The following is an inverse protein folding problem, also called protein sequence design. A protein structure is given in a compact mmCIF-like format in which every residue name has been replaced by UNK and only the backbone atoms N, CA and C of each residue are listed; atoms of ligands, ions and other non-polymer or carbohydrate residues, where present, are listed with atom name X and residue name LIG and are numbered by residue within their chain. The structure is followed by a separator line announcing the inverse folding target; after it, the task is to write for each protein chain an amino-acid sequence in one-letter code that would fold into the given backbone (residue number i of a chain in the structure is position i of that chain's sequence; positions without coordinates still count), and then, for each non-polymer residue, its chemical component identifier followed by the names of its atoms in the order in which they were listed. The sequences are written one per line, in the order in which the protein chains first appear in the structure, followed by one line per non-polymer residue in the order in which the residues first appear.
data_IF_298137411898
#
_entry.id   IF_298137411898
#
_cell.length_a   1.000
_cell.length_b   1.000
_cell.length_c   1.000
_cell.angle_alpha   90.00
_cell.angle_beta   90.00
_cell.angle_gamma   90.00
#
_symmetry.space_group_name_H-M   'P 1'
#
loop_
_entity.id
_entity.type
_entity.pdbx_description
1 polymer ?
#
# COMPACT_ATOMS: atom_id res chain seq x y z
N UNK A 1 -28.33 30.19 -0.48
CA UNK A 1 -28.18 30.35 0.81
C UNK A 1 -26.75 29.48 1.49
N UNK A 2 -26.59 28.40 0.61
CA UNK A 2 -24.83 28.03 1.07
C UNK A 2 -23.93 28.89 1.16
N UNK A 3 -23.82 29.89 -0.21
CA UNK A 3 -22.78 30.89 -0.77
C UNK A 3 -22.82 32.21 0.69
N UNK A 4 -24.13 32.39 1.24
CA UNK A 4 -24.16 33.35 2.39
C UNK A 4 -23.99 32.39 3.71
N UNK A 5 -24.25 31.70 3.95
CA UNK A 5 -23.42 30.77 5.15
C UNK A 5 -22.09 31.05 5.05
N UNK A 6 -21.08 30.36 3.76
CA UNK A 6 -19.90 30.27 3.59
C UNK A 6 -19.59 31.27 4.00
N UNK A 7 -19.84 32.53 3.82
CA UNK A 7 -19.34 33.90 4.21
C UNK A 7 -19.25 34.07 5.31
N UNK A 8 -20.28 33.80 6.55
CA UNK A 8 -20.53 33.88 7.66
C UNK A 8 -19.70 32.35 8.15
N UNK A 9 -19.34 31.50 8.18
CA UNK A 9 -18.53 30.16 8.58
C UNK A 9 -16.95 30.96 8.04
N UNK A 10 -16.40 31.64 7.35
CA UNK A 10 -15.09 32.33 7.17
C UNK A 10 -14.79 33.12 8.67
N UNK A 11 -15.58 33.56 9.64
CA UNK A 11 -15.38 34.68 10.53
C UNK A 11 -16.00 33.32 12.25
N UNK A 12 -17.14 32.68 11.86
CA UNK A 12 -17.20 32.11 12.94
C UNK A 12 -17.93 30.47 13.21
N UNK A 13 -16.62 29.84 12.50
CA UNK A 13 -16.56 28.40 11.62
C UNK A 13 -17.33 27.56 12.77
N UNK A 14 -16.89 27.74 14.31
CA UNK A 14 -17.17 26.80 15.14
C UNK A 14 -18.42 27.42 15.69
N UNK A 15 -19.30 28.13 15.28
CA UNK A 15 -20.46 28.41 15.75
C UNK A 15 -21.28 27.85 14.81
N UNK A 16 -21.13 27.89 13.31
CA UNK A 16 -22.02 27.48 12.17
C UNK A 16 -21.95 25.81 11.74
N UNK A 17 -20.80 25.11 12.17
CA UNK A 17 -20.32 23.83 11.76
C UNK A 17 -21.72 22.74 12.05
N UNK A 18 -22.34 23.36 13.39
CA UNK A 18 -23.49 22.28 13.48
C UNK A 18 -24.88 22.57 12.77
N UNK A 19 -24.56 23.61 12.59
CA UNK A 19 -25.82 23.90 11.34
C UNK A 19 -25.03 23.47 9.76
N UNK A 20 -23.98 23.50 9.30
CA UNK A 20 -23.55 23.26 8.04
C UNK A 20 -23.65 21.56 7.74
N UNK A 21 -22.96 20.87 9.08
CA UNK A 21 -23.86 19.37 8.90
C UNK A 21 -24.65 18.87 9.03
N UNK A 22 -26.03 19.90 9.47
CA UNK A 22 -27.35 19.17 9.47
C UNK A 22 -27.50 19.53 8.10
N UNK A 23 -27.03 20.63 7.59
CA UNK A 23 -27.24 20.72 6.07
C UNK A 23 -27.25 20.09 4.77
N UNK A 24 -26.01 19.08 6.05
CA UNK A 24 -24.99 18.44 4.38
C UNK A 24 -26.30 16.97 4.36
N UNK A 25 -26.65 16.99 5.79
CA UNK A 25 -28.21 15.89 5.03
C UNK A 25 -28.92 15.95 4.15
N UNK A 26 -29.39 17.25 3.64
CA UNK A 26 -30.40 17.28 2.72
C UNK A 26 -30.18 18.16 1.53
N UNK A 27 -28.93 18.62 1.52
CA UNK A 27 -27.83 18.76 0.28
C UNK A 27 -27.80 17.98 -0.94
N UNK A 28 -28.18 18.37 -2.17
CA UNK A 28 -28.21 17.37 -3.54
C UNK A 28 -26.44 17.15 -3.77
N UNK A 29 -25.73 16.56 -5.16
CA UNK A 29 -24.88 16.87 -5.30
C UNK A 29 -24.18 17.69 -5.71
N UNK A 30 -24.12 18.81 -6.38
CA UNK A 30 -24.08 20.17 -6.62
C UNK A 30 -23.64 21.13 -5.72
N UNK A 31 -24.74 20.60 -5.04
CA UNK A 31 -24.53 21.68 -2.79
C UNK A 31 -23.54 20.91 -2.61
N UNK A 32 -23.27 19.95 -2.09
CA UNK A 32 -21.99 19.52 -1.62
C UNK A 32 -20.63 19.57 -2.44
N UNK A 33 -20.75 19.37 -3.69
CA UNK A 33 -19.02 20.12 -4.04
C UNK A 33 -19.00 21.50 -3.83
N UNK A 34 -20.29 22.41 -3.27
CA UNK A 34 -19.71 23.53 -3.55
C UNK A 34 -19.59 23.97 -2.41
N UNK A 35 -20.44 23.55 -1.32
CA UNK A 35 -20.18 22.95 0.34
C UNK A 35 -18.45 22.69 0.19
N UNK A 36 -17.81 21.97 0.12
CA UNK A 36 -16.52 21.10 -0.22
C UNK A 36 -15.47 22.58 -1.03
N UNK A 37 -15.73 23.08 -1.61
CA UNK A 37 -15.15 24.73 -1.92
C UNK A 37 -15.14 25.48 -1.29
N UNK A 38 -16.12 25.67 -0.78
CA UNK A 38 -16.29 26.80 0.49
C UNK A 38 -15.35 26.82 1.45
N UNK A 39 -15.95 25.19 2.56
CA UNK A 39 -14.73 24.73 3.60
C UNK A 39 -13.12 24.83 3.11
N UNK A 40 -12.78 24.80 1.49
CA UNK A 40 -11.03 25.06 1.23
C UNK A 40 -11.45 26.51 1.15
N UNK A 41 -12.08 27.39 1.14
CA UNK A 41 -11.62 28.89 1.38
C UNK A 41 -11.72 28.94 3.00
N UNK A 42 -12.00 28.61 3.30
CA UNK A 42 -12.73 28.51 4.93
C UNK A 42 -10.95 28.19 5.27
N UNK A 43 -10.55 26.91 5.01
CA UNK A 43 -9.66 26.19 5.52
C UNK A 43 -7.71 27.13 4.57
N UNK A 44 -7.81 27.73 3.64
CA UNK A 44 -7.09 28.74 3.52
C UNK A 44 -6.77 29.92 4.48
N UNK A 45 -8.17 30.43 4.77
CA UNK A 45 -8.25 31.79 5.34
C UNK A 45 -7.88 31.21 6.97
N UNK A 46 -8.12 30.25 7.37
CA UNK A 46 -7.37 29.78 9.26
C UNK A 46 -6.27 29.71 8.85
N UNK A 47 -5.49 29.07 7.77
CA UNK A 47 -4.17 28.50 7.86
C UNK A 47 -3.53 29.71 7.23
N UNK A 48 -3.91 31.03 6.77
CA UNK A 48 -3.31 32.38 6.58
C UNK A 48 -2.99 32.81 8.34
N UNK A 49 -4.02 32.99 8.79
CA UNK A 49 -3.73 33.38 10.10
C UNK A 49 -3.32 32.88 11.33
N UNK A 50 -2.87 31.59 10.96
CA UNK A 50 -1.72 30.75 11.88
C UNK A 50 -0.21 31.52 11.72
N UNK A 51 -0.17 31.66 12.61
CA UNK A 51 1.60 32.40 13.40
C UNK A 51 2.33 31.25 14.00
N UNK A 52 3.41 31.11 13.74
CA UNK A 52 4.69 31.07 14.81
C UNK A 52 5.18 29.85 13.46
N UNK A 53 5.19 29.64 12.22
CA UNK A 53 5.97 28.80 11.61
C UNK A 53 7.38 29.09 12.09
N UNK A 54 8.60 28.46 11.53
CA UNK A 54 9.93 28.11 11.32
C UNK A 54 10.38 28.92 10.12
N UNK A 55 9.04 29.02 9.11
CA UNK A 55 9.63 29.18 7.64
C UNK A 55 8.17 30.08 6.97
N UNK A 56 7.98 30.87 5.99
CA UNK A 56 7.02 31.05 5.10
C UNK A 56 7.07 30.45 4.00
N UNK A 57 5.55 29.61 3.10
CA UNK A 57 5.73 29.47 1.61
C UNK A 57 4.61 30.51 1.27
N UNK A 58 4.72 30.52 -0.57
CA UNK A 58 3.78 31.94 -1.07
C UNK A 58 2.72 30.43 -2.03
N UNK A 59 1.54 30.46 -1.91
CA UNK A 59 1.28 29.93 -2.65
C UNK A 59 -0.26 31.17 -3.00
N UNK A 60 -0.61 31.08 -4.53
CA UNK A 60 -1.76 31.83 -5.40
C UNK A 60 -1.16 33.70 -4.29
N UNK A 61 -0.20 33.99 -4.30
CA UNK A 61 0.03 35.46 -3.65
C UNK A 61 -0.29 35.57 -2.34
N UNK A 62 -0.33 34.31 -1.64
CA UNK A 62 -0.81 34.45 -0.27
C UNK A 62 0.60 33.98 0.97
N UNK A 63 0.86 34.47 1.49
CA UNK A 63 1.99 33.41 2.57
C UNK A 63 1.24 33.16 3.52
N UNK A 64 1.84 31.35 3.83
CA UNK A 64 1.43 30.84 5.18
C UNK A 64 2.77 30.52 5.89
N UNK A 65 2.73 30.20 7.04
CA UNK A 65 3.46 29.65 8.00
C UNK A 65 3.73 28.18 7.78
N UNK A 66 4.71 28.31 7.94
CA UNK A 66 5.36 26.16 8.05
C UNK A 66 6.37 26.21 8.77
N UNK A 67 5.95 24.71 9.54
CA UNK A 67 6.53 24.04 10.85
C UNK A 67 7.72 22.74 10.19
N UNK A 68 8.76 23.11 10.59
CA UNK A 68 9.52 22.61 10.70
C UNK A 68 10.17 21.51 11.50
N UNK A 69 10.52 21.94 12.79
CA UNK A 69 10.51 21.06 13.82
C UNK A 69 10.05 21.30 14.90
N UNK A 70 7.89 21.73 14.73
CA UNK A 70 7.13 21.05 15.33
C UNK A 70 5.79 20.34 14.39
N UNK A 71 5.14 20.38 14.92
CA UNK A 71 3.09 19.82 14.21
C UNK A 71 3.01 21.18 14.20
N UNK A 72 2.23 21.18 12.86
CA UNK A 72 1.57 22.36 12.89
C UNK A 72 -0.17 22.40 13.53
N UNK A 73 -0.23 23.44 14.24
CA UNK A 73 -1.48 23.79 14.63
C UNK A 73 -2.50 23.36 13.41
N UNK A 74 -3.42 22.48 14.44
CA UNK A 74 -4.58 22.12 13.66
C UNK A 74 -5.73 23.36 13.32
N UNK A 75 -6.65 23.63 12.19
CA UNK A 75 -7.21 24.37 11.78
C UNK A 75 -8.87 23.86 12.64
N UNK A 76 -9.89 25.03 13.18
CA UNK A 76 -11.06 24.07 13.37
C UNK A 76 -11.69 23.65 12.22
N UNK A 77 -11.63 24.10 11.03
CA UNK A 77 -12.58 23.12 9.68
C UNK A 77 -11.75 21.68 9.72
N UNK A 78 -10.36 21.55 9.98
CA UNK A 78 -9.47 20.15 9.48
C UNK A 78 -10.23 19.53 10.75
N UNK A 79 -10.50 20.15 11.98
CA UNK A 79 -11.07 19.26 12.90
C UNK A 79 -12.74 18.83 12.84
N UNK A 80 -13.24 19.51 12.85
CA UNK A 80 -14.31 19.00 12.08
C UNK A 80 -14.46 18.04 11.07
N UNK A 81 -13.81 18.21 9.93
CA UNK A 81 -13.65 16.97 8.91
C UNK A 81 -13.65 16.02 9.08
N UNK A 82 -12.21 15.92 10.12
CA UNK A 82 -12.03 14.53 11.03
C UNK A 82 -13.29 14.21 12.21
N UNK A 83 -13.71 15.23 12.70
CA UNK A 83 -15.16 14.73 13.24
C UNK A 83 -16.22 14.10 12.46
N UNK A 84 -16.51 15.00 10.89
CA UNK A 84 -17.58 14.24 10.39
C UNK A 84 -17.38 13.14 9.51
N UNK A 85 -15.75 12.57 9.53
CA UNK A 85 -15.44 11.56 8.84
C UNK A 85 -15.52 10.54 10.09
N UNK A 86 -15.87 10.33 11.39
CA UNK A 86 -16.29 9.79 12.24
C UNK A 86 -17.40 9.56 12.66
N UNK A 87 -18.40 10.01 11.89
CA UNK A 87 -20.17 10.32 12.12
C UNK A 87 -20.71 9.27 11.41
N UNK A 88 -20.51 8.09 11.66
CA UNK A 88 -21.27 7.27 10.76
C UNK A 88 -23.05 6.92 10.59
N UNK A 89 -23.40 8.09 11.20
CA UNK A 89 -25.16 8.19 10.67
C UNK A 89 -24.78 9.63 9.76
N UNK A 90 -24.19 10.36 9.94
CA UNK A 90 -23.96 10.77 8.43
C UNK A 90 -23.28 10.83 6.99
N UNK A 91 -23.68 9.56 6.51
CA UNK A 91 -22.81 9.51 5.38
C UNK A 91 -22.38 10.81 4.37
N UNK A 92 -23.62 11.47 4.06
CA UNK A 92 -23.40 12.94 3.37
C UNK A 92 -22.10 13.82 3.79
N UNK A 93 -22.21 13.96 5.21
CA UNK A 93 -21.01 14.68 5.95
C UNK A 93 -19.48 14.07 5.23
N UNK A 94 -19.38 12.65 5.86
CA UNK A 94 -18.36 12.03 5.53
C UNK A 94 -17.72 11.88 4.17
N UNK A 95 -18.86 12.04 3.32
CA UNK A 95 -18.16 12.85 1.68
C UNK A 95 -17.95 14.05 1.57
N UNK A 96 -18.68 14.48 2.37
CA UNK A 96 -18.22 16.46 2.01
C UNK A 96 -16.87 16.15 2.57
N UNK A 97 -16.62 15.70 3.85
CA UNK A 97 -15.49 15.91 4.79
C UNK A 97 -14.14 15.45 4.02
N UNK A 98 -14.34 13.87 2.86
CA UNK A 98 -13.42 13.79 2.43
C UNK A 98 -13.12 14.37 0.94
N UNK A 99 -14.11 14.93 0.02
CA UNK A 99 -13.73 16.02 -0.75
C UNK A 99 -12.98 17.01 -0.70
N UNK A 100 -13.40 17.78 0.53
CA UNK A 100 -13.14 19.01 1.38
C UNK A 100 -11.60 18.69 1.33
N UNK A 101 -11.52 17.31 2.41
CA UNK A 101 -9.18 17.10 2.21
C UNK A 101 -9.18 16.99 0.83
N UNK A 102 -9.49 16.43 -0.05
CA UNK A 102 -8.99 16.65 -1.14
C UNK A 102 -8.04 17.92 -2.02
N UNK A 103 -9.51 18.95 -1.17
CA UNK A 103 -9.50 20.43 -2.05
C UNK A 103 -8.15 20.76 -1.17
N UNK A 104 -8.09 20.61 0.33
CA UNK A 104 -7.05 21.25 1.27
C UNK A 104 -5.81 20.70 0.83
N UNK A 105 -6.02 19.16 0.17
CA UNK A 105 -4.69 18.95 -0.31
C UNK A 105 -4.05 19.58 -1.44
N UNK A 106 -5.02 19.69 -2.42
CA UNK A 106 -4.72 20.48 -3.80
C UNK A 106 -4.05 21.96 -3.59
N UNK A 107 -4.94 22.75 -2.60
CA UNK A 107 -4.88 24.28 -2.26
C UNK A 107 -3.93 24.77 -1.35
N UNK A 108 -2.84 23.56 -1.15
CA UNK A 108 -1.76 24.13 -0.01
C UNK A 108 -0.86 23.15 0.56
N UNK A 109 -1.52 21.89 1.04
CA UNK A 109 -0.78 20.94 1.53
C UNK A 109 0.14 20.03 0.59
N UNK A 110 -0.06 20.01 -0.40
CA UNK A 110 0.98 19.10 -1.21
C UNK A 110 2.07 20.31 -1.51
N UNK A 111 1.67 21.41 -1.61
CA UNK A 111 2.91 22.30 -1.94
C UNK A 111 3.64 22.56 -0.58
N UNK A 112 3.00 22.95 0.56
CA UNK A 112 3.92 23.02 1.89
C UNK A 112 4.56 21.78 1.71
N UNK A 113 3.77 20.91 1.60
CA UNK A 113 4.56 19.35 2.11
C UNK A 113 5.94 19.10 1.12
N UNK A 114 6.07 19.36 -0.20
CA UNK A 114 6.65 19.35 -1.16
C UNK A 114 8.55 20.40 -0.32
N UNK A 115 7.75 21.88 0.19
CA UNK A 115 8.75 22.80 0.45
C UNK A 115 9.08 22.30 1.56
N UNK A 116 8.19 22.26 2.85
CA UNK A 116 9.21 21.22 4.13
C UNK A 116 9.91 20.16 3.56
N UNK A 117 10.06 19.39 2.60
CA UNK A 117 11.35 18.53 2.54
C UNK A 117 12.56 19.08 1.61
N UNK A 118 12.23 20.24 0.80
CA UNK A 118 13.10 21.15 0.34
C UNK A 118 13.71 21.91 1.67
N UNK A 119 13.21 22.50 2.12
CA UNK A 119 13.58 23.17 3.68
C UNK A 119 14.64 22.43 4.17
N UNK A 120 13.96 21.11 4.55
CA UNK A 120 14.57 20.25 5.31
C UNK A 120 15.78 19.37 4.50
N UNK A 121 15.79 19.44 3.37
CA UNK A 121 16.98 19.07 2.31
C UNK A 121 18.01 19.95 2.60
N UNK A 122 18.10 21.42 2.94
CA UNK A 122 18.91 22.46 1.91
C UNK A 122 19.35 22.85 4.09
N UNK A 123 18.56 22.77 4.95
CA UNK A 123 19.05 22.32 6.14
C UNK A 123 20.00 21.43 6.52
N UNK A 124 19.82 20.29 5.98
CA UNK A 124 20.83 19.17 6.45
C UNK A 124 21.99 19.28 5.50
N UNK A 125 21.85 19.57 3.98
CA UNK A 125 22.85 20.21 3.20
C UNK A 125 23.84 20.94 3.38
N UNK A 126 23.37 22.16 4.64
CA UNK A 126 24.01 22.88 5.54
C UNK A 126 25.16 22.74 6.53
N UNK A 127 24.26 21.44 6.75
CA UNK A 127 25.53 20.23 7.98
C UNK A 127 26.18 19.39 7.17
N UNK A 128 26.01 19.19 5.63
CA UNK A 128 26.68 17.94 5.53
C UNK A 128 26.62 18.40 3.65
N UNK A 129 27.85 18.77 2.90
CA UNK A 129 28.30 19.01 1.91
C UNK A 129 28.23 17.42 1.20
N UNK A 130 27.25 16.79 0.63
CA UNK A 130 27.09 15.68 -0.48
C UNK A 130 26.12 16.42 -0.79
N UNK A 131 26.44 15.59 -2.28
CA UNK A 131 25.20 15.88 -3.56
C UNK A 131 24.37 14.54 -3.75
N UNK A 132 23.20 15.28 -4.47
CA UNK A 132 22.73 14.44 -5.28
C UNK A 132 20.74 14.49 -5.10
N UNK A 133 19.71 14.76 -5.95
CA UNK A 133 20.13 14.69 -7.54
C UNK A 133 18.44 14.35 -7.52
N UNK A 134 17.05 14.56 -8.57
CA UNK A 134 16.40 15.18 -8.46
C UNK A 134 15.46 13.87 -9.41
N UNK A 135 14.72 13.85 -8.95
CA UNK A 135 12.95 12.99 -9.32
C UNK A 135 12.29 13.60 -10.33
N UNK A 136 11.08 12.77 -11.30
CA UNK A 136 10.00 12.50 -11.96
C UNK A 136 8.92 11.94 -11.68
N UNK A 137 7.81 12.24 -11.37
CA UNK A 137 6.73 11.49 -11.38
C UNK A 137 5.97 10.83 -12.84
N UNK A 138 5.48 9.76 -12.30
CA UNK A 138 4.77 8.73 -13.52
C UNK A 138 2.86 8.90 -13.37
N UNK A 139 2.41 8.96 -14.33
CA UNK A 139 0.57 9.39 -14.60
C UNK A 139 0.33 7.62 -14.81
N UNK A 140 -1.08 7.36 -14.45
CA UNK A 140 -1.80 6.37 -14.61
C UNK A 140 -3.42 6.66 -15.25
N UNK A 141 -4.21 5.35 -15.69
CA UNK A 141 -4.67 5.83 -16.76
C UNK A 141 -6.11 5.25 -16.00
N UNK A 142 -7.73 6.09 -16.62
CA UNK A 142 -8.91 5.74 -15.80
C UNK A 142 -9.57 4.64 -15.84
N UNK A 143 -10.58 4.73 -14.66
CA UNK A 143 -11.98 3.50 -15.09
C UNK A 143 -12.62 4.00 -14.82
N UNK A 144 -13.98 2.88 -15.27
CA UNK A 144 -15.17 2.79 -16.13
C UNK A 144 -16.64 2.99 -14.80
N UNK A 145 -17.78 2.54 -15.02
CA UNK A 145 -18.69 2.87 -13.76
C UNK A 145 -19.01 1.91 -13.21
N UNK A 146 -20.07 2.52 -12.15
CA UNK A 146 -20.67 2.03 -10.77
C UNK A 146 -21.19 0.46 -10.82
N UNK A 147 -20.89 -0.46 -10.03
CA UNK A 147 -21.71 -1.46 -10.38
C UNK A 147 -22.35 -2.13 -9.30
N UNK A 148 -23.14 -2.71 -8.97
CA UNK A 148 -23.17 -3.43 -7.44
C UNK A 148 -21.85 -4.18 -6.51
N UNK A 149 -20.74 -4.36 -7.09
CA UNK A 149 -19.69 -4.45 -5.96
C UNK A 149 -19.16 -3.68 -5.15
N UNK A 150 -19.32 -2.63 -5.50
CA UNK A 150 -18.50 -1.36 -4.65
C UNK A 150 -19.58 -1.36 -3.16
N UNK A 151 -20.39 -1.39 -3.23
CA UNK A 151 -21.95 -1.06 -2.06
C UNK A 151 -21.72 -2.20 -1.03
N UNK A 152 -21.41 -2.96 -1.00
CA UNK A 152 -21.41 -4.51 -0.25
C UNK A 152 -20.27 -5.11 -0.15
N UNK A 153 -19.69 -6.05 -1.67
CA UNK A 153 -18.66 -6.87 -1.34
C UNK A 153 -17.09 -5.92 -1.16
N UNK A 154 -16.95 -5.18 -1.48
CA UNK A 154 -15.68 -3.68 -1.49
C UNK A 154 -15.76 -3.52 0.19
N UNK A 155 -16.77 -2.85 0.92
CA UNK A 155 -16.64 -2.63 2.27
C UNK A 155 -16.29 -3.47 2.97
N UNK A 156 -17.03 -5.21 2.69
CA UNK A 156 -16.89 -6.14 3.62
C UNK A 156 -15.79 -6.63 3.50
N UNK A 157 -14.71 -6.44 2.33
CA UNK A 157 -13.58 -7.30 2.30
C UNK A 157 -12.28 -6.27 2.98
N UNK A 158 -12.47 -5.35 2.44
CA UNK A 158 -11.70 -4.09 3.40
C UNK A 158 -11.20 -3.92 4.92
N UNK A 159 -12.58 -4.40 5.35
CA UNK A 159 -12.83 -4.32 6.73
C UNK A 159 -12.55 -5.60 7.38
N UNK A 160 -12.20 -6.27 6.71
CA UNK A 160 -12.16 -8.05 7.35
C UNK A 160 -11.63 -7.64 8.67
N UNK A 161 -11.89 -7.96 9.85
CA UNK A 161 -11.48 -7.78 11.19
C UNK A 161 -11.61 -6.55 12.05
N UNK A 162 -11.89 -5.96 11.53
CA UNK A 162 -12.43 -4.07 12.11
C UNK A 162 -13.63 -4.16 11.55
N UNK A 163 -14.82 -4.65 11.69
CA UNK A 163 -15.91 -4.33 11.04
C UNK A 163 -16.93 -3.08 11.77
N UNK A 164 -16.02 -2.39 12.76
CA UNK A 164 -16.60 -1.11 13.32
C UNK A 164 -16.54 -0.18 12.18
N UNK A 165 -15.82 -0.23 11.49
CA UNK A 165 -15.81 0.69 9.96
C UNK A 165 -16.22 0.70 8.49
N UNK A 166 -16.72 -0.38 8.70
CA UNK A 166 -17.89 -1.17 7.77
C UNK A 166 -18.29 0.11 7.02
N UNK A 167 -19.47 0.55 7.93
CA UNK A 167 -19.79 1.88 7.65
C UNK A 167 -19.29 2.57 7.27
N UNK A 168 -18.73 3.56 8.02
CA UNK A 168 -17.45 4.60 7.53
C UNK A 168 -17.20 4.24 5.66
N UNK A 169 -16.63 3.30 5.79
CA UNK A 169 -15.91 2.60 4.79
C UNK A 169 -16.84 2.84 3.60
N UNK A 170 -18.21 2.32 3.84
CA UNK A 170 -19.29 1.92 2.58
C UNK A 170 -19.96 3.52 2.49
N UNK A 171 -19.75 4.49 3.45
CA UNK A 171 -20.42 5.21 3.03
C UNK A 171 -19.41 6.50 2.44
N UNK A 172 -17.73 6.31 2.77
CA UNK A 172 -17.02 7.35 2.10
C UNK A 172 -16.06 6.99 0.77
N UNK A 173 -16.84 5.73 0.77
CA UNK A 173 -15.60 4.85 -0.75
C UNK A 173 -16.07 5.32 -2.13
N UNK A 174 -17.57 5.70 -1.99
CA UNK A 174 -18.37 6.21 -3.55
C UNK A 174 -17.72 7.79 -3.68
N UNK A 175 -17.24 8.22 -2.78
CA UNK A 175 -16.78 10.09 -3.05
C UNK A 175 -15.19 9.32 -3.04
N UNK A 176 -14.48 8.60 -2.34
CA UNK A 176 -12.87 7.97 -2.62
C UNK A 176 -12.52 7.85 -3.86
N UNK A 177 -13.54 7.16 -4.64
CA UNK A 177 -13.36 6.69 -5.84
C UNK A 177 -13.40 7.51 -6.68
N UNK A 178 -14.15 8.22 -6.70
CA UNK A 178 -14.80 9.52 -7.57
C UNK A 178 -13.22 10.51 -7.68
N UNK A 179 -13.00 10.70 -6.16
CA UNK A 179 -11.91 11.57 -6.27
C UNK A 179 -10.01 10.91 -7.06
N UNK A 180 -10.46 9.24 -6.43
CA UNK A 180 -9.38 9.04 -7.00
C UNK A 180 -8.92 8.77 -8.55
N UNK A 181 -10.20 8.73 -9.03
CA UNK A 181 -10.47 8.92 -11.16
C UNK A 181 -10.07 10.42 -11.26
N UNK A 182 -10.06 11.41 -10.88
CA UNK A 182 -9.99 12.86 -11.02
C UNK A 182 -8.88 13.23 -10.88
N UNK A 183 -8.10 13.03 -9.57
CA UNK A 183 -6.85 13.26 -9.15
C UNK A 183 -6.14 12.38 -7.82
N UNK A 184 -5.61 10.79 -8.13
CA UNK A 184 -5.45 9.92 -7.83
C UNK A 184 -4.43 10.37 -6.39
N UNK A 185 -3.24 11.64 -6.78
CA UNK A 185 -2.42 11.90 -5.97
C UNK A 185 -2.74 12.47 -4.61
N UNK A 186 -3.72 13.05 -5.14
CA UNK A 186 -3.91 14.05 -3.80
C UNK A 186 -4.95 13.42 -2.57
N UNK A 187 -6.07 12.25 -3.08
CA UNK A 187 -6.63 11.03 -2.71
C UNK A 187 -5.41 10.44 -1.54
N UNK A 188 -4.22 9.88 -2.50
CA UNK A 188 -2.76 9.18 -1.65
C UNK A 188 -2.34 9.72 -0.78
N UNK A 189 -1.76 11.22 -0.98
CA UNK A 189 -1.75 12.32 0.06
C UNK A 189 -2.40 12.34 1.08
N UNK A 190 -3.93 12.44 1.25
CA UNK A 190 -5.08 12.78 2.14
C UNK A 190 -4.95 11.39 2.63
N UNK A 191 -4.87 10.34 2.31
CA UNK A 191 -4.65 9.18 2.88
C UNK A 191 -3.98 8.80 3.96
N UNK A 192 -2.43 9.36 3.30
CA UNK A 192 -1.61 9.17 4.00
C UNK A 192 -1.69 9.95 5.03
N UNK A 193 -1.89 11.26 4.89
CA UNK A 193 -2.21 12.10 6.37
C UNK A 193 -2.67 11.55 7.39
N UNK A 194 -3.91 10.81 7.12
CA UNK A 194 -4.97 10.15 7.74
C UNK A 194 -4.32 9.15 8.50
N UNK A 195 -3.64 8.63 8.01
CA UNK A 195 -2.63 7.40 8.30
C UNK A 195 -1.46 7.02 9.15
N UNK A 196 -0.93 9.12 9.29
CA UNK A 196 -0.06 9.31 10.20
C UNK A 196 -0.60 10.40 11.34
N UNK A 197 -1.70 10.43 11.53
CA UNK A 197 -2.37 11.40 12.24
C UNK A 197 -2.50 10.65 13.71
N UNK A 198 -2.38 11.12 15.04
CA UNK A 198 -2.56 10.73 16.34
C UNK A 198 -3.87 10.07 16.53
N UNK A 199 -4.96 10.38 16.19
CA UNK A 199 -6.63 9.89 16.18
C UNK A 199 -6.23 8.22 15.18
N UNK A 200 -6.54 7.52 16.36
CA UNK A 200 -6.24 6.35 15.98
C UNK A 200 -7.33 5.78 15.13
N UNK A 201 -8.42 6.33 15.15
CA UNK A 201 -9.80 5.89 13.91
C UNK A 201 -9.64 6.52 12.95
N UNK A 202 -9.02 7.42 12.57
CA UNK A 202 -8.85 8.41 11.86
C UNK A 202 -7.85 7.43 10.53
N UNK A 203 -6.70 6.89 11.31
CA UNK A 203 -5.50 6.35 11.16
C UNK A 203 -6.16 5.02 10.55
N UNK A 204 -7.17 3.97 11.62
CA UNK A 204 -7.22 2.28 10.82
C UNK A 204 -8.35 3.03 9.40
N UNK A 205 -9.39 4.04 9.41
CA UNK A 205 -10.15 4.58 8.70
C UNK A 205 -9.12 4.52 7.16
N UNK A 206 -8.13 5.69 7.15
CA UNK A 206 -7.38 5.93 6.23
C UNK A 206 -6.84 4.64 5.94
N UNK A 207 -6.67 3.73 6.43
CA UNK A 207 -5.80 2.20 5.71
C UNK A 207 -6.98 1.01 5.66
N UNK A 208 -7.98 0.94 5.73
CA UNK A 208 -9.60 0.75 5.33
C UNK A 208 -9.55 1.12 4.02
N UNK A 209 -9.97 2.29 3.97
CA UNK A 209 -10.30 3.00 2.49
C UNK A 209 -9.20 3.18 1.33
N UNK A 210 -8.15 2.86 1.84
CA UNK A 210 -7.38 2.89 0.81
C UNK A 210 -7.24 1.14 0.08
N UNK A 211 -7.42 0.10 0.90
CA UNK A 211 -7.65 -0.76 0.47
C UNK A 211 -9.10 -1.15 -0.46
N UNK A 212 -10.26 -0.42 0.26
CA UNK A 212 -11.09 -0.69 -0.30
C UNK A 212 -11.25 0.03 -2.01
N UNK A 213 -10.31 1.39 -1.76
CA UNK A 213 -10.34 1.92 -3.14
C UNK A 213 -9.67 1.04 -4.15
N UNK A 214 -8.81 0.55 -3.78
CA UNK A 214 -7.77 -0.54 -4.16
C UNK A 214 -8.25 -1.83 -5.18
N UNK A 215 -9.07 -2.44 -3.98
CA UNK A 215 -10.01 -3.15 -4.33
C UNK A 215 -11.38 -2.96 -5.37
N UNK A 216 -11.96 -2.04 -5.35
CA UNK A 216 -12.94 -1.11 -6.40
C UNK A 216 -12.27 -1.19 -7.42
N UNK A 217 -11.05 -0.89 -7.60
CA UNK A 217 -10.24 -0.57 -8.75
C UNK A 217 -10.08 -1.70 -9.87
N UNK A 218 -9.16 -2.42 -8.67
CA UNK A 218 -8.43 -3.79 -9.39
C UNK A 218 -9.79 -5.12 -9.59
N UNK A 219 -10.95 -5.35 -8.13
CA UNK A 219 -11.31 -6.50 -8.28
C UNK A 219 -12.33 -7.23 -9.98
N UNK A 220 -12.53 -5.89 -10.56
CA UNK A 220 -12.55 -6.68 -11.68
C UNK A 220 -11.87 -7.73 -12.50
N UNK A 221 -10.26 -7.18 -12.75
CA UNK A 221 -9.87 -7.55 -13.03
C UNK A 221 -9.07 -9.17 -12.58
N UNK A 222 -9.37 -8.93 -10.94
CA UNK A 222 -9.24 -10.70 -10.32
C UNK A 222 -10.40 -11.38 -10.76
N UNK A 223 -11.27 -10.79 -10.76
CA UNK A 223 -12.65 -12.19 -10.91
C UNK A 223 -12.59 -12.82 -12.19
N UNK A 224 -12.06 -11.63 -13.22
CA UNK A 224 -12.20 -11.99 -14.98
C UNK A 224 -10.84 -13.05 -14.80
N UNK A 225 -9.51 -12.51 -14.30
CA UNK A 225 -8.51 -13.41 -14.59
C UNK A 225 -8.80 -15.27 -13.83
N UNK A 226 -9.51 -14.91 -12.57
CA UNK A 226 -10.01 -16.30 -12.02
C UNK A 226 -10.70 -17.31 -13.09
N UNK A 227 -11.81 -16.18 -13.82
CA UNK A 227 -12.94 -17.54 -14.58
C UNK A 227 -11.84 -17.66 -15.81
N UNK A 228 -10.54 -17.21 -16.22
CA UNK A 228 -9.94 -17.38 -17.12
C UNK A 228 -9.27 -18.65 -17.04
N UNK A 229 -8.57 -18.66 -15.10
CA UNK A 229 -7.80 -19.66 -14.98
C UNK A 229 -8.48 -20.82 -14.98
N UNK A 230 -9.97 -20.97 -14.21
CA UNK A 230 -10.82 -22.04 -14.05
C UNK A 230 -11.24 -22.22 -15.37
N UNK A 231 -11.53 -21.52 -16.63
CA UNK A 231 -12.14 -22.31 -18.11
C UNK A 231 -10.88 -22.99 -18.20
N UNK A 232 -9.45 -22.78 -18.67
CA UNK A 232 -8.11 -23.38 -18.83
C UNK A 232 -7.96 -24.69 -18.05
N UNK A 233 -8.31 -24.88 -16.82
CA UNK A 233 -8.40 -25.87 -16.07
C UNK A 233 -9.19 -27.26 -16.25
N UNK A 234 -10.97 -27.08 -16.55
CA UNK A 234 -11.77 -27.64 -17.22
C UNK A 234 -11.08 -28.06 -18.89
N UNK A 235 -10.41 -27.66 -19.55
CA UNK A 235 -10.37 -28.09 -20.69
C UNK A 235 -9.66 -29.23 -20.62
N UNK A 236 -8.36 -28.77 -19.34
CA UNK A 236 -7.52 -29.73 -19.45
C UNK A 236 -8.05 -30.92 -18.97
N UNK A 237 -8.86 -31.36 -17.75
CA UNK A 237 -8.82 -32.50 -16.89
C UNK A 237 -10.26 -33.25 -18.26
N UNK A 238 -10.67 -32.77 -18.88
CA UNK A 238 -12.00 -33.51 -19.63
C UNK A 238 -11.05 -34.10 -20.92
N UNK A 239 -10.16 -33.58 -21.87
CA UNK A 239 -9.14 -33.50 -22.40
C UNK A 239 -8.47 -35.07 -21.91
N UNK A 240 -7.89 -35.29 -20.79
CA UNK A 240 -7.44 -36.24 -20.04
C UNK A 240 -8.22 -37.61 -19.66
N UNK A 241 -9.51 -37.19 -19.29
CA UNK A 241 -10.59 -38.24 -19.15
C UNK A 241 -10.98 -38.98 -20.33
N UNK A 242 -11.35 -37.84 -21.72
CA UNK A 242 -11.00 -39.03 -22.90
C UNK A 242 -10.34 -39.60 -23.20
N UNK A 243 -9.03 -39.12 -22.97
CA UNK A 243 -7.39 -40.14 -23.32
C UNK A 243 -7.58 -41.50 -22.64
N UNK A 244 -7.87 -41.38 -21.19
CA UNK A 244 -8.12 -42.43 -20.40
C UNK A 244 -9.20 -43.66 -21.06
N UNK A 245 -10.60 -43.08 -21.06
CA UNK A 245 -11.41 -43.57 -21.85
C UNK A 245 -11.20 -44.34 -22.93
N UNK A 246 -10.59 -43.31 -23.93
CA UNK A 246 -10.17 -44.23 -25.25
C UNK A 246 -9.00 -45.62 -25.23
N UNK A 247 -8.37 -45.26 -23.90
CA UNK A 247 -7.05 -46.60 -23.60
C UNK A 247 -7.96 -47.78 -23.50
N UNK A 248 -9.00 -47.64 -22.45
CA UNK A 248 -9.73 -48.98 -22.00
C UNK A 248 -10.43 -49.65 -22.58
N UNK A 249 -10.68 -49.19 -23.86
CA UNK A 249 -10.76 -50.52 -24.98
C UNK A 249 -9.72 -51.19 -26.18
N UNK A 250 -8.70 -50.63 -25.66
CA UNK A 250 -8.07 -51.52 -26.40
C UNK A 250 -7.07 -52.44 -25.76
N UNK A 251 -7.33 -53.27 -24.71
CA UNK A 251 -6.33 -54.32 -24.24
C UNK A 251 -7.51 -55.68 -24.12
N UNK A 252 -7.62 -56.09 -25.09
CA UNK A 252 -7.86 -57.56 -25.24
C UNK A 252 -6.61 -58.28 -25.56
N UNK A 253 -6.03 -59.29 -24.89
CA UNK A 253 -5.45 -60.32 -25.34
C UNK A 253 -3.82 -60.31 -25.71
N UNK A 254 -2.86 -60.32 -24.98
CA UNK A 254 -1.58 -61.02 -24.79
C UNK A 254 -1.24 -61.80 -23.72
N UNK A 255 -0.88 -62.94 -24.52
CA UNK A 255 -0.34 -64.25 -23.78
C UNK A 255 0.64 -64.07 -23.10
N UNK A 256 0.97 -64.14 -21.80
CA UNK A 256 2.18 -64.86 -20.84
C UNK A 256 3.74 -65.69 -21.56
N UNK A 257 4.37 -64.79 -21.10
CA UNK A 257 5.95 -65.30 -21.83
C UNK A 257 6.71 -65.15 -20.02
N UNK A 258 6.91 -66.33 -19.61
CA UNK A 258 8.21 -66.63 -18.29
C UNK A 258 9.22 -66.42 -19.24
N UNK A 259 10.59 -65.47 -18.66
CA UNK A 259 11.62 -66.03 -18.78
C UNK A 259 12.50 -64.80 -17.18
N UNK A 260 12.39 -65.60 -16.61
CA UNK A 260 13.93 -66.09 -16.15
C UNK A 260 14.54 -64.70 -15.15
N UNK A 261 14.42 -65.02 -13.74
CA UNK A 261 15.00 -64.44 -12.54
C UNK A 261 16.19 -64.71 -12.90
N UNK A 262 17.17 -62.65 -13.17
CA UNK A 262 18.44 -62.21 -12.51
C UNK A 262 18.20 -61.42 -11.73
N UNK A 263 18.74 -62.09 -10.50
CA UNK A 263 18.41 -61.13 -9.13
C UNK A 263 19.15 -59.75 -8.87
N UNK A 264 18.78 -58.55 -9.03
CA UNK A 264 19.47 -57.54 -9.00
C UNK A 264 19.79 -57.17 -8.15
N UNK A 265 21.54 -57.04 -7.89
CA UNK A 265 22.34 -56.32 -7.03
C UNK A 265 21.48 -54.99 -6.62
N UNK A 266 21.10 -54.54 -5.09
CA UNK A 266 20.54 -53.71 -4.57
C UNK A 266 21.45 -52.43 -5.08
N UNK A 267 20.92 -51.79 -5.92
CA UNK A 267 21.41 -49.99 -5.91
C UNK A 267 21.01 -49.24 -4.99
N UNK A 268 21.91 -48.69 -4.09
CA UNK A 268 21.89 -47.74 -2.81
C UNK A 268 20.96 -46.51 -3.56
N UNK A 269 19.27 -47.09 -3.13
CA UNK A 269 18.29 -45.71 -3.19
C UNK A 269 18.71 -45.00 -2.18
N UNK A 270 19.58 -43.78 -2.72
CA UNK A 270 19.52 -42.64 -2.22
C UNK A 270 18.37 -42.01 -2.54
N UNK A 271 17.43 -41.86 -2.02
CA UNK A 271 15.85 -40.94 -1.94
C UNK A 271 17.11 -39.99 -1.36
N UNK A 272 16.56 -38.81 -2.05
CA UNK A 272 17.18 -37.36 -1.03
C UNK A 272 16.20 -37.64 -0.06
N UNK A 273 16.93 -36.77 1.29
CA UNK A 273 16.26 -36.92 2.10
C UNK A 273 15.67 -35.43 2.11
N UNK A 274 14.28 -35.11 2.38
CA UNK A 274 13.92 -33.71 2.31
C UNK A 274 14.76 -32.97 3.03
N UNK A 275 15.06 -32.15 2.51
CA UNK A 275 15.94 -31.11 2.91
C UNK A 275 14.76 -30.02 4.00
N UNK A 276 15.13 -29.99 5.62
CA UNK A 276 14.45 -29.18 6.21
C UNK A 276 14.30 -28.23 6.28
N UNK A 277 13.89 -27.18 5.79
CA UNK A 277 13.98 -25.86 5.74
C UNK A 277 14.42 -25.04 7.39
N UNK A 278 15.92 -24.95 7.60
CA UNK A 278 16.18 -24.30 9.04
C UNK A 278 15.30 -22.99 9.46
N UNK A 279 14.75 -21.80 8.18
CA UNK A 279 14.33 -20.96 9.02
C UNK A 279 13.18 -21.31 9.90
N UNK A 280 12.13 -22.64 9.40
CA UNK A 280 10.91 -22.98 10.09
C UNK A 280 10.61 -23.05 11.66
N UNK A 281 12.07 -23.07 12.37
CA UNK A 281 12.22 -23.27 13.71
C UNK A 281 12.42 -22.51 14.39
N UNK A 282 13.30 -20.78 13.84
CA UNK A 282 13.67 -19.98 13.95
C UNK A 282 12.96 -18.91 15.09
N UNK A 283 13.00 -18.40 16.02
CA UNK A 283 12.18 -16.98 16.68
C UNK A 283 12.20 -15.88 16.06
N UNK A 284 10.84 -15.18 15.42
CA UNK A 284 11.11 -13.89 15.17
C UNK A 284 10.34 -13.23 16.09
N UNK A 285 10.65 -11.50 15.67
CA UNK A 285 11.52 -11.21 14.99
C UNK A 285 12.71 -11.26 15.06
N UNK A 286 13.16 -11.67 14.37
CA UNK A 286 15.09 -11.74 14.52
C UNK A 286 15.18 -10.29 13.87
N UNK A 287 16.89 -9.99 14.97
CA UNK A 287 17.83 -8.78 15.18
C UNK A 287 18.51 -8.58 13.83
N UNK A 288 19.10 -9.35 12.94
CA UNK A 288 19.63 -9.44 11.74
C UNK A 288 19.39 -10.88 11.10
N UNK A 289 18.89 -10.19 10.34
CA UNK A 289 18.87 -11.69 8.70
C UNK A 289 19.53 -11.88 7.85
N UNK A 290 20.11 -13.25 7.95
CA UNK A 290 20.96 -13.12 6.81
C UNK A 290 22.20 -14.13 7.58
N UNK A 291 23.09 -14.01 6.77
CA UNK A 291 24.55 -14.17 7.09
C UNK A 291 25.58 -13.59 7.18
N UNK A 292 26.57 -14.20 8.82
CA UNK A 292 27.65 -12.46 9.12
C UNK A 292 28.64 -12.81 7.86
N UNK A 293 29.34 -11.70 7.58
CA UNK A 293 30.46 -12.07 7.00
C UNK A 293 31.86 -12.64 7.63
N UNK A 294 31.69 -12.52 8.99
CA UNK A 294 32.54 -13.66 9.62
C UNK A 294 32.77 -15.26 9.45
N UNK A 295 31.62 -15.33 9.25
CA UNK A 295 31.17 -16.70 8.72
C UNK A 295 32.00 -17.39 7.49
N UNK A 296 32.33 -15.98 6.69
CA UNK A 296 33.11 -16.36 5.22
C UNK A 296 34.45 -16.88 5.09
N UNK A 297 34.98 -18.31 4.53
CA UNK A 297 36.18 -18.61 4.94
C UNK A 297 37.47 -17.88 4.19
N UNK A 298 36.69 -16.88 2.79
CA UNK A 298 37.38 -16.95 1.81
C UNK A 298 37.06 -15.54 1.53
N UNK A 299 37.96 -14.38 0.81
CA UNK A 299 37.14 -12.59 -0.03
C UNK A 299 37.62 -13.18 -1.43
N UNK A 300 36.61 -12.77 -2.03
CA UNK A 300 35.66 -11.98 -1.68
C UNK A 300 34.49 -13.01 -1.57
N UNK A 301 33.83 -12.09 -0.98
CA UNK A 301 32.06 -12.67 -0.37
C UNK A 301 31.19 -12.64 -1.24
N UNK A 302 30.34 -13.15 -2.22
CA UNK A 302 29.41 -12.98 -2.63
C UNK A 302 28.00 -13.32 -1.80
N UNK A 303 26.87 -12.76 -1.90
CA UNK A 303 25.83 -12.57 -0.64
C UNK A 303 24.93 -12.28 -1.82
N UNK A 304 23.40 -13.13 -1.75
CA UNK A 304 22.16 -13.60 -2.24
C UNK A 304 21.83 -12.58 -1.86
N UNK A 305 21.13 -11.53 -1.68
CA UNK A 305 19.74 -10.52 -0.74
C UNK A 305 18.37 -10.99 -1.68
N UNK A 306 17.88 -11.18 -0.22
CA UNK A 306 16.19 -11.36 -0.20
C UNK A 306 15.44 -9.71 -0.87
N UNK A 307 14.33 -9.31 -1.27
CA UNK A 307 13.81 -8.46 -1.74
C UNK A 307 12.58 -8.39 -1.60
N UNK A 308 12.01 -7.14 -1.21
CA UNK A 308 10.52 -7.30 -1.45
C UNK A 308 9.82 -6.13 -2.01
N UNK A 309 9.43 -6.05 -3.35
CA UNK A 309 8.82 -5.26 -4.32
C UNK A 309 7.96 -4.25 -3.47
N UNK A 310 7.30 -4.63 -2.31
CA UNK A 310 6.09 -3.82 -1.87
C UNK A 310 6.92 -3.25 -0.11
N UNK A 311 6.35 -1.64 -0.59
CA UNK A 311 7.06 -0.57 0.04
C UNK A 311 6.07 -0.71 1.95
N UNK A 312 4.88 -0.92 1.19
CA UNK A 312 3.97 -1.02 2.45
C UNK A 312 4.27 -2.03 3.18
N UNK A 313 5.35 -2.76 3.00
CA UNK A 313 5.67 -4.21 3.73
C UNK A 313 7.19 -3.59 4.67
N UNK A 314 7.65 -2.74 4.98
CA UNK A 314 8.89 -2.81 5.34
C UNK A 314 8.43 -2.96 7.26
N UNK A 315 7.31 -2.09 7.57
CA UNK A 315 6.82 -2.15 9.50
C UNK A 315 6.63 -3.82 9.36
N UNK A 316 5.98 -4.27 8.64
CA UNK A 316 5.66 -5.85 8.57
C UNK A 316 6.29 -6.37 8.95
N UNK A 317 7.42 -6.43 7.65
CA UNK A 317 8.75 -7.17 7.98
C UNK A 317 9.83 -7.12 8.93
N UNK A 318 9.93 -5.43 9.32
CA UNK A 318 10.59 -5.22 11.15
C UNK A 318 9.80 -6.09 11.96
N UNK A 319 8.58 -5.69 12.09
CA UNK A 319 7.69 -6.79 13.19
C UNK A 319 6.94 -8.15 13.08
N UNK A 320 7.78 -8.71 11.89
CA UNK A 320 7.37 -9.89 12.01
C UNK A 320 8.80 -11.47 11.67
N UNK A 321 9.65 -10.46 11.06
CA UNK A 321 10.54 -11.35 10.36
C UNK A 321 11.96 -10.48 10.81
N UNK A 322 12.10 -9.40 10.17
CA UNK A 322 13.90 -9.20 10.51
C UNK A 322 13.99 -7.19 10.32
N UNK A 323 14.73 -7.76 11.45
CA UNK A 323 14.49 -5.74 12.14
C UNK A 323 15.44 -5.11 11.83
N UNK A 324 16.14 -5.88 10.86
CA UNK A 324 17.54 -4.70 9.96
C UNK A 324 16.80 -4.74 8.59
N UNK A 325 15.88 -5.03 8.01
CA UNK A 325 14.81 -4.74 7.02
C UNK A 325 15.26 -3.20 6.55
N UNK A 326 15.84 -3.09 5.78
CA UNK A 326 16.39 -1.70 4.66
C UNK A 326 15.31 -1.62 3.52
N UNK A 327 14.55 -0.41 3.52
CA UNK A 327 14.51 0.19 2.28
C UNK A 327 15.61 0.66 1.39
N UNK A 328 15.41 0.27 -0.19
CA UNK A 328 16.33 0.59 -1.02
C UNK A 328 15.62 1.02 -2.63
N UNK A 329 16.95 1.71 -3.53
CA UNK A 329 16.10 1.71 -4.76
C UNK A 329 17.16 0.71 -5.16
N UNK A 330 16.90 -0.08 -6.37
CA UNK A 330 17.23 -0.93 -7.23
C UNK A 330 17.13 -0.24 -8.56
N UNK A 331 17.92 -0.88 -9.78
CA UNK A 331 17.77 -0.54 -10.64
C UNK A 331 17.65 -2.19 -11.60
N UNK A 332 16.73 -2.33 -12.49
CA UNK A 332 16.36 -3.30 -13.45
C UNK A 332 16.56 -2.98 -14.17
N UNK A 333 16.71 -3.30 -15.59
CA UNK A 333 16.66 -3.11 -17.02
C UNK A 333 16.26 -1.22 -17.22
N UNK A 334 17.28 -0.78 -16.21
CA UNK A 334 17.22 0.85 -16.57
C UNK A 334 15.85 1.43 -15.78
N UNK A 335 15.27 0.81 -15.11
CA UNK A 335 14.19 0.85 -14.31
C UNK A 335 14.12 0.84 -12.80
N UNK A 336 14.19 2.52 -12.27
CA UNK A 336 14.60 2.45 -10.96
C UNK A 336 13.23 1.97 -10.34
N UNK A 337 13.49 1.32 -9.63
CA UNK A 337 12.35 1.03 -7.99
C UNK A 337 12.42 0.62 -6.75
N UNK A 338 11.61 1.13 -5.78
CA UNK A 338 11.77 1.00 -4.69
C UNK A 338 11.69 -0.12 -4.11
N UNK A 339 12.58 -1.09 -3.24
CA UNK A 339 12.12 -2.55 -2.46
C UNK A 339 12.96 -2.59 -0.97
N UNK A 340 12.40 -2.94 -0.76
CA UNK A 340 12.84 -3.44 1.10
C UNK A 340 13.79 -4.98 0.82
N UNK A 341 14.99 -4.34 0.97
CA UNK A 341 16.38 -5.64 1.34
C UNK A 341 15.80 -6.23 2.65
N UNK A 342 15.37 -7.72 3.19
CA UNK A 342 14.67 -8.37 3.78
C UNK A 342 16.03 -9.04 4.68
N UNK A 343 16.72 -9.81 3.89
CA UNK A 343 18.11 -10.77 4.58
C UNK A 343 19.10 -10.45 3.44
N UNK A 344 20.11 -10.88 3.71
CA UNK A 344 21.37 -11.60 2.75
C UNK A 344 22.31 -12.62 3.10
N UNK A 345 22.17 -13.59 1.91
CA UNK A 345 22.87 -15.04 2.77
C UNK A 345 24.07 -14.96 1.60
N UNK A 346 25.15 -16.25 2.21
CA UNK A 346 25.86 -16.20 1.29
C UNK A 346 25.92 -17.43 0.78
N UNK A 347 24.90 -17.91 0.25
CA UNK A 347 24.57 -18.85 -0.61
C UNK A 347 23.40 -18.84 -1.22
N UNK A 348 22.98 -18.99 -2.23
CA UNK A 348 21.91 -18.83 -3.28
C UNK A 348 20.49 -20.26 -2.76
N UNK A 349 21.29 -21.15 -2.10
CA UNK A 349 20.22 -22.03 -2.10
C UNK A 349 19.58 -21.20 -0.44
N UNK A 350 20.51 -21.25 0.51
CA UNK A 350 19.91 -20.22 1.52
C UNK A 350 19.04 -19.14 1.26
N UNK A 351 19.21 -18.60 0.42
CA UNK A 351 18.69 -17.33 0.02
C UNK A 351 16.86 -17.80 -0.16
N UNK A 352 17.28 -18.61 -1.38
CA UNK A 352 15.83 -19.70 -1.64
C UNK A 352 15.05 -20.53 -0.93
N UNK A 353 15.49 -20.92 0.53
CA UNK A 353 14.33 -21.74 1.57
C UNK A 353 14.83 -19.98 2.44
N UNK A 354 15.01 -19.15 2.41
CA UNK A 354 14.84 -17.96 2.63
C UNK A 354 12.89 -17.60 2.46
N UNK A 355 13.63 -17.48 1.24
CA UNK A 355 12.15 -16.87 0.58
C UNK A 355 11.30 -17.72 0.51
N UNK A 356 10.84 -18.65 0.38
CA UNK A 356 9.89 -19.80 0.24
C UNK A 356 9.20 -20.07 1.77
N UNK A 357 10.38 -19.72 2.88
CA UNK A 357 9.65 -19.78 4.23
C UNK A 357 8.23 -18.39 4.19
N UNK A 358 9.08 -17.16 3.91
CA UNK A 358 8.19 -15.96 4.00
C UNK A 358 6.93 -16.45 3.18
N UNK A 359 7.30 -16.79 2.09
CA UNK A 359 6.14 -16.76 0.81
C UNK A 359 4.95 -18.08 1.43
N UNK A 360 5.32 -18.46 1.99
CA UNK A 360 4.74 -19.63 2.61
C UNK A 360 4.07 -18.95 4.22
N UNK A 361 4.35 -17.87 4.61
CA UNK A 361 3.87 -17.55 5.64
C UNK A 361 2.79 -16.11 5.09
N UNK A 362 3.35 -15.69 4.27
CA UNK A 362 2.48 -14.22 4.14
C UNK A 362 1.96 -14.36 2.41
N UNK A 363 0.75 -14.65 2.62
CA UNK A 363 0.24 -15.42 1.06
C UNK A 363 -0.04 -13.61 0.29
N UNK A 364 0.50 -13.90 -0.76
CA UNK A 364 0.54 -12.49 -1.61
C UNK A 364 1.45 -11.69 -1.43
N UNK A 365 2.71 -11.96 -0.47
CA UNK A 365 4.15 -11.34 -0.75
C UNK A 365 4.71 -12.42 -1.60
N UNK A 366 5.59 -11.60 -3.09
CA UNK A 366 6.27 -12.07 -3.96
C UNK A 366 7.37 -11.84 -3.52
N UNK A 367 8.59 -12.25 -3.31
CA UNK A 367 9.95 -12.13 -3.01
C UNK A 367 11.00 -12.02 -4.07
N UNK A 368 12.08 -11.52 -4.30
CA UNK A 368 12.78 -11.61 -5.67
C UNK A 368 14.17 -11.95 -4.70
N UNK A 369 15.11 -13.00 -5.29
CA UNK A 369 16.43 -12.96 -4.59
C UNK A 369 17.16 -11.97 -5.78
N UNK A 370 17.82 -11.21 -5.40
CA UNK A 370 18.69 -10.62 -6.36
C UNK A 370 20.00 -10.83 -6.64
N UNK A 371 20.88 -10.35 -7.43
CA UNK A 371 22.05 -11.06 -8.00
C UNK A 371 23.02 -10.59 -6.96
N UNK A 372 23.92 -11.26 -6.50
CA UNK A 372 24.96 -11.29 -6.10
C UNK A 372 26.05 -9.98 -5.54
N UNK A 373 25.36 -9.47 -4.39
CA UNK A 373 26.74 -8.59 -4.04
C UNK A 373 27.95 -9.12 -3.57
N UNK A 374 29.41 -8.44 -4.19
CA UNK A 374 30.52 -9.17 -4.00
C UNK A 374 31.31 -7.73 -3.21
N UNK A 375 31.36 -8.57 -1.68
CA UNK A 375 32.12 -7.48 -0.82
C UNK A 375 33.87 -8.18 -0.59
N UNK A 376 34.44 -6.93 -1.41
CA UNK A 376 35.87 -7.37 -1.21
C UNK A 376 36.42 -6.87 0.03
N UNK A 377 37.56 -8.18 0.28
CA UNK A 377 38.44 -7.71 1.15
C UNK A 377 38.70 -6.55 1.92
N UNK A 378 38.69 -6.21 3.73
CA UNK A 378 38.85 -4.96 4.45
C UNK A 378 40.11 -5.01 3.72
N UNK A 379 40.50 -3.53 3.25
CA UNK A 379 42.24 -2.91 3.06
C UNK A 379 43.01 -2.97 4.66
#
# INVERSE_FOLDING_TARGET
MISALGRQAQQNFSELEPHLQELTKQISRTERDNLAKILGEIYLNQRHILEGGDASIEVEGKKYDVWLHSDRPITDVEKSMAQWLKDDYNAMGQQVAVYASTIFANKLDREESYKIKELKQELSKSKDKVSNGTYALPIQPGLPPQDWYLGKLVPSLATRGLEKYRTSVRNILPEGIRQSENDSESVNFVLTRWRTSSDSQLKNLSSRLNIAIWLAKYLKFIIAGSILLFSSWTISEVGEIKARTARQDTEVSRPSSSSTTTKPRPEPSNKPQPQINPFVNLRYPQSVCGDSIEMAESYPVEFFPVYSPQLNSINLIRGRYCRDALEMTRDKNGITFRSVQIASFVSLERAQLFKEFIEAREPGINLEIGEPTVVPRPQ
#
